data_IF_711332845529
#
_entry.id   IF_711332845529
#
_cell.length_a   1.000
_cell.length_b   1.000
_cell.length_c   1.000
_cell.angle_alpha   90.00
_cell.angle_beta   90.00
_cell.angle_gamma   90.00
#
_symmetry.space_group_name_H-M   'P 1'
#
loop_
_entity.id
_entity.type
_entity.pdbx_description
1 polymer ?
#
# COMPACT_ATOMS: atom_id res chain seq x y z
N UNK A 1 -14.39 -17.75 -7.51
CA UNK A 1 -13.61 -17.06 -6.71
C UNK A 1 -14.24 -15.95 -5.45
N UNK A 2 -14.02 -16.63 -4.04
CA UNK A 2 -15.05 -16.65 -3.13
C UNK A 2 -14.28 -15.14 -2.36
N UNK A 3 -14.19 -14.02 -3.17
CA UNK A 3 -13.91 -12.84 -2.55
C UNK A 3 -14.17 -11.84 -1.23
N UNK A 4 -15.46 -12.76 -0.42
CA UNK A 4 -15.65 -12.10 0.44
C UNK A 4 -15.22 -13.16 1.64
N UNK A 5 -13.84 -14.27 1.53
CA UNK A 5 -13.24 -14.08 2.57
C UNK A 5 -11.91 -13.50 3.12
N UNK A 6 -11.61 -12.65 1.68
CA UNK A 6 -10.61 -11.69 1.30
C UNK A 6 -10.84 -10.89 2.61
N UNK A 7 -9.49 -10.30 3.31
CA UNK A 7 -9.72 -9.26 4.60
C UNK A 7 -9.04 -8.18 3.85
N UNK A 8 -9.27 -7.60 3.99
CA UNK A 8 -8.51 -5.73 3.47
C UNK A 8 -8.35 -5.58 2.06
N UNK A 9 -7.37 -5.19 1.55
CA UNK A 9 -7.43 -4.87 0.21
C UNK A 9 -7.31 -5.93 -0.61
N UNK A 10 -6.56 -7.08 -0.28
CA UNK A 10 -7.12 -8.29 -1.04
C UNK A 10 -8.50 -8.29 -1.43
N UNK A 11 -9.52 -7.90 -0.66
CA UNK A 11 -11.13 -8.08 -1.44
C UNK A 11 -11.23 -7.31 -1.73
N UNK A 12 -10.54 -5.76 -2.23
CA UNK A 12 -10.38 -5.35 -3.53
C UNK A 12 -9.63 -5.37 -4.62
N UNK A 13 -8.34 -6.25 -4.17
CA UNK A 13 -7.63 -6.79 -5.52
C UNK A 13 -8.85 -7.91 -6.16
N UNK A 14 -8.89 -8.65 -4.98
CA UNK A 14 -9.89 -9.63 -5.69
C UNK A 14 -11.10 -9.52 -6.83
N UNK A 15 -11.86 -8.54 -6.07
CA UNK A 15 -12.66 -7.92 -7.16
C UNK A 15 -12.10 -7.19 -8.35
N UNK A 16 -11.29 -6.60 -8.37
CA UNK A 16 -10.82 -5.94 -9.20
C UNK A 16 -10.23 -6.79 -10.44
N UNK A 17 -9.83 -7.99 -10.00
CA UNK A 17 -9.24 -9.29 -10.91
C UNK A 17 -10.45 -9.62 -11.48
N UNK A 18 -11.59 -9.47 -11.09
CA UNK A 18 -12.59 -10.67 -11.78
C UNK A 18 -13.38 -9.68 -12.96
N UNK A 19 -12.74 -8.11 -13.30
CA UNK A 19 -13.03 -7.32 -14.13
C UNK A 19 -12.11 -7.41 -15.12
N UNK A 20 -10.73 -7.17 -14.51
CA UNK A 20 -9.20 -6.93 -15.40
C UNK A 20 -8.22 -7.37 -14.50
N UNK A 21 -8.06 -8.54 -15.51
CA UNK A 21 -6.91 -9.65 -14.90
C UNK A 21 -5.41 -8.96 -14.93
N UNK A 22 -4.50 -9.31 -14.46
CA UNK A 22 -3.17 -8.91 -14.27
C UNK A 22 -2.41 -8.90 -16.15
N UNK A 23 -3.16 -9.80 -16.29
CA UNK A 23 -1.98 -10.19 -18.12
C UNK A 23 -3.01 -9.00 -18.83
N UNK A 24 -4.53 -8.58 -18.63
CA UNK A 24 -5.11 -7.75 -19.93
C UNK A 24 -4.42 -6.46 -18.77
N UNK A 25 -4.34 -6.01 -18.10
CA UNK A 25 -3.48 -4.91 -17.15
C UNK A 25 -2.32 -4.53 -17.92
N UNK A 26 -1.29 -5.35 -17.72
CA UNK A 26 0.28 -5.38 -18.40
C UNK A 26 -0.01 -5.01 -19.75
N UNK A 27 -1.13 -5.45 -20.43
CA UNK A 27 -1.65 -5.23 -22.02
C UNK A 27 -1.81 -4.24 -22.28
N UNK A 28 -2.55 -3.45 -21.44
CA UNK A 28 -3.15 -1.90 -21.22
C UNK A 28 -2.17 -0.98 -21.26
N UNK A 29 -1.14 -1.20 -19.96
CA UNK A 29 -0.10 -0.27 -20.44
C UNK A 29 1.22 -0.62 -21.16
N UNK A 30 1.16 -1.72 -21.28
CA UNK A 30 2.23 -1.88 -22.35
C UNK A 30 3.75 -2.09 -21.62
N UNK A 31 3.37 -2.69 -20.55
CA UNK A 31 4.52 -3.02 -19.48
C UNK A 31 4.38 -3.98 -18.99
N UNK A 32 5.46 -4.86 -18.60
CA UNK A 32 5.17 -5.89 -17.21
C UNK A 32 5.42 -5.38 -16.38
N UNK A 33 4.28 -5.46 -15.19
CA UNK A 33 3.98 -5.07 -13.95
C UNK A 33 5.10 -5.70 -13.22
N UNK A 34 5.76 -6.79 -13.10
CA UNK A 34 6.92 -7.13 -12.45
C UNK A 34 7.89 -7.44 -13.14
N UNK A 35 9.03 -6.88 -12.59
CA UNK A 35 10.71 -7.33 -13.03
C UNK A 35 11.13 -8.64 -12.53
N UNK A 36 10.93 -8.91 -11.63
CA UNK A 36 11.47 -10.05 -10.93
C UNK A 36 10.38 -10.69 -9.72
N UNK A 37 10.87 -11.79 -9.39
CA UNK A 37 10.67 -11.93 -8.16
C UNK A 37 9.82 -13.49 -8.47
N UNK A 38 8.55 -14.42 -7.47
CA UNK A 38 8.37 -15.58 -7.77
C UNK A 38 6.50 -15.43 -8.48
N UNK A 39 7.03 -15.05 -9.68
CA UNK A 39 5.86 -14.85 -10.56
C UNK A 39 6.39 -15.73 -11.95
N UNK A 40 5.58 -16.29 -12.52
CA UNK A 40 5.20 -17.08 -13.82
C UNK A 40 5.27 -15.92 -14.67
N UNK A 41 5.07 -16.33 -16.64
CA UNK A 41 4.53 -15.15 -17.39
C UNK A 41 2.96 -15.23 -17.14
N UNK A 42 2.28 -16.05 -16.29
CA UNK A 42 0.77 -16.58 -15.84
C UNK A 42 0.40 -16.07 -14.88
N UNK A 43 0.85 -16.21 -13.53
CA UNK A 43 0.19 -15.92 -11.73
C UNK A 43 1.60 -15.75 -11.72
N UNK A 44 1.29 -15.05 -10.37
CA UNK A 44 1.91 -14.73 -9.04
C UNK A 44 1.97 -16.34 -8.21
N UNK A 45 3.20 -16.42 -7.85
CA UNK A 45 3.09 -17.49 -6.58
C UNK A 45 3.48 -16.40 -5.55
N UNK A 46 2.38 -16.97 -4.77
CA UNK A 46 1.83 -16.01 -3.31
C UNK A 46 2.41 -16.81 -2.15
N UNK A 47 3.13 -17.78 -2.38
CA UNK A 47 3.89 -18.31 -1.46
C UNK A 47 5.16 -18.73 -0.71
N UNK A 48 6.08 -17.97 -2.18
CA UNK A 48 7.84 -18.22 -1.65
C UNK A 48 7.82 -17.48 -0.72
N UNK A 49 9.03 -18.57 -0.07
CA UNK A 49 9.80 -17.55 1.44
C UNK A 49 10.73 -16.45 0.85
N UNK A 50 11.35 -17.20 -0.24
CA UNK A 50 12.72 -16.49 -0.87
C UNK A 50 12.92 -15.58 -0.99
N UNK A 51 11.59 -15.42 -2.05
CA UNK A 51 11.43 -13.96 -2.91
C UNK A 51 10.29 -13.54 -2.85
N UNK A 52 10.29 -11.96 -3.14
CA UNK A 52 9.06 -11.04 -3.56
C UNK A 52 9.10 -10.71 -4.70
N UNK A 53 7.64 -10.31 -4.74
CA UNK A 53 7.83 -9.57 -6.45
C UNK A 53 7.64 -8.12 -6.54
N UNK A 54 9.19 -7.84 -7.36
CA UNK A 54 9.34 -6.21 -7.95
C UNK A 54 8.72 -5.74 -8.86
N UNK A 55 8.01 -5.03 -8.40
CA UNK A 55 7.09 -4.29 -9.59
C UNK A 55 8.27 -3.42 -10.45
N UNK A 56 7.98 -3.53 -11.63
CA UNK A 56 8.16 -2.52 -12.33
C UNK A 56 8.16 -1.06 -12.00
N UNK A 57 9.31 0.26 -12.22
CA UNK A 57 9.31 1.38 -11.58
C UNK A 57 8.09 2.07 -12.23
N UNK A 58 8.06 1.50 -13.52
CA UNK A 58 7.08 2.00 -14.75
C UNK A 58 5.76 1.98 -14.34
N UNK A 59 5.56 0.73 -13.43
CA UNK A 59 4.42 0.28 -13.35
C UNK A 59 3.48 1.54 -12.36
N UNK A 60 3.85 1.87 -11.10
CA UNK A 60 2.61 2.77 -10.53
C UNK A 60 2.64 4.00 -11.05
N UNK A 61 3.24 4.28 -12.05
CA UNK A 61 3.84 5.41 -13.00
C UNK A 61 2.70 5.72 -14.52
N UNK A 62 2.49 4.73 -15.13
CA UNK A 62 1.56 3.91 -15.73
C UNK A 62 0.03 3.75 -14.73
N UNK A 63 0.10 3.28 -13.77
CA UNK A 63 -1.27 2.91 -13.47
C UNK A 63 -1.54 4.26 -12.76
N UNK A 64 -1.10 5.26 -12.35
CA UNK A 64 -1.50 6.53 -11.95
C UNK A 64 -2.30 7.26 -13.20
N UNK A 65 -1.66 6.95 -14.23
CA UNK A 65 -1.83 7.82 -15.41
C UNK A 65 -3.16 7.47 -16.26
N UNK A 66 -3.53 5.86 -16.35
CA UNK A 66 -4.36 5.15 -16.92
C UNK A 66 -5.70 5.06 -15.93
N UNK A 67 -5.71 4.97 -14.22
CA UNK A 67 -6.57 4.88 -13.44
C UNK A 67 -7.43 6.34 -13.08
N UNK A 68 -6.83 7.39 -13.24
CA UNK A 68 -7.36 8.68 -13.03
C UNK A 68 -7.97 9.46 -14.60
N UNK A 69 -8.48 8.82 -15.46
CA UNK A 69 -8.40 9.57 -16.57
C UNK A 69 -10.32 10.42 -16.31
N UNK A 70 -10.60 10.63 -15.20
CA UNK A 70 -11.99 10.69 -14.26
C UNK A 70 -11.22 12.49 -14.30
N UNK A 71 -10.19 12.78 -13.47
CA UNK A 71 -9.51 14.07 -13.41
C UNK A 71 -10.23 15.10 -14.52
N UNK A 72 -9.88 14.45 -15.71
CA UNK A 72 -9.99 15.50 -17.04
C UNK A 72 -10.99 15.46 -17.78
N UNK A 73 -12.31 14.73 -16.96
CA UNK A 73 -13.89 13.97 -17.42
C UNK A 73 -14.69 13.92 -16.52
N UNK A 74 -15.67 15.19 -16.47
CA UNK A 74 -16.58 15.04 -15.61
C UNK A 74 -18.10 14.30 -15.79
N UNK A 75 -17.74 13.55 -16.74
CA UNK A 75 -18.77 12.63 -17.29
C UNK A 75 -18.59 11.04 -16.02
N UNK A 76 -17.28 10.90 -16.97
CA UNK A 76 -16.53 9.43 -16.17
C UNK A 76 -16.33 10.13 -14.91
N UNK A 77 -15.95 10.76 -14.28
CA UNK A 77 -15.83 11.12 -12.66
C UNK A 77 -17.37 11.31 -11.83
N UNK A 78 -18.86 11.37 -12.74
CA UNK A 78 -19.94 11.29 -11.85
C UNK A 78 -20.22 9.51 -12.17
N UNK A 79 -19.84 8.63 -12.51
CA UNK A 79 -19.88 7.45 -13.11
C UNK A 79 -19.09 6.49 -11.81
N UNK A 80 -17.68 7.03 -11.46
CA UNK A 80 -16.74 6.36 -10.61
C UNK A 80 -17.22 6.79 -9.53
N UNK A 81 -17.57 8.07 -9.39
CA UNK A 81 -17.71 8.29 -7.62
C UNK A 81 -18.81 7.38 -7.04
N UNK A 82 -19.19 6.54 -7.07
CA UNK A 82 -20.01 5.48 -6.16
C UNK A 82 -19.20 4.47 -5.97
N UNK A 83 -18.46 3.82 -7.34
CA UNK A 83 -17.63 3.35 -7.22
C UNK A 83 -16.51 3.31 -6.10
N UNK A 84 -16.15 4.56 -5.94
CA UNK A 84 -14.75 4.94 -5.20
C UNK A 84 -15.45 4.77 -3.70
N UNK A 85 -16.65 5.80 -3.83
CA UNK A 85 -16.99 6.03 -2.33
C UNK A 85 -17.10 4.76 -1.67
N UNK A 86 -18.00 3.29 -2.67
CA UNK A 86 -18.16 2.27 -1.63
C UNK A 86 -17.64 1.21 -1.76
N UNK A 87 -16.44 1.50 -2.60
CA UNK A 87 -15.58 -0.11 -2.36
C UNK A 87 -13.85 0.43 -2.31
N UNK A 88 -13.27 1.69 -2.49
CA UNK A 88 -12.33 1.96 -2.45
C UNK A 88 -11.56 3.21 -1.80
N UNK A 89 -12.70 4.13 -1.05
CA UNK A 89 -12.64 5.03 -0.05
C UNK A 89 -11.94 4.66 1.54
N UNK A 90 -11.97 3.29 2.33
CA UNK A 90 -11.33 3.18 3.08
C UNK A 90 -10.05 2.44 2.64
N UNK A 91 -9.80 2.09 2.00
CA UNK A 91 -8.78 1.39 1.72
C UNK A 91 -7.76 2.27 1.37
N UNK A 92 -8.49 3.13 0.51
CA UNK A 92 -7.14 4.46 0.14
C UNK A 92 -6.84 5.20 1.27
N UNK A 93 -7.96 5.98 1.94
CA UNK A 93 -8.01 6.15 3.25
C UNK A 93 -6.55 5.71 4.24
N UNK A 94 -6.90 4.26 4.26
CA UNK A 94 -6.29 3.88 5.66
C UNK A 94 -4.50 3.05 5.09
N UNK A 95 -4.38 3.18 3.62
CA UNK A 95 -3.00 2.84 2.77
C UNK A 95 -2.20 4.26 2.91
N UNK A 96 -3.15 5.86 3.02
CA UNK A 96 -2.48 6.68 3.13
C UNK A 96 -2.05 7.23 4.68
N UNK A 97 -2.77 6.72 5.43
CA UNK A 97 -2.65 6.90 7.47
C UNK A 97 -1.69 5.93 7.63
N UNK A 98 -1.21 4.73 6.94
CA UNK A 98 -0.13 3.97 7.46
C UNK A 98 0.68 4.31 6.93
N UNK A 99 1.19 4.73 5.79
CA UNK A 99 1.98 5.57 4.99
C UNK A 99 2.89 6.65 5.80
N UNK A 100 1.79 7.54 6.05
CA UNK A 100 2.20 8.83 6.71
C UNK A 100 3.06 8.78 8.26
N UNK A 101 2.38 7.45 8.87
CA UNK A 101 2.82 7.20 9.99
C UNK A 101 4.33 6.70 9.74
N UNK A 102 4.62 5.75 9.02
CA UNK A 102 5.96 5.63 8.57
C UNK A 102 6.72 6.53 7.74
N UNK A 103 6.09 7.31 7.19
CA UNK A 103 7.11 8.58 6.19
C UNK A 103 7.51 9.65 7.60
N UNK A 104 6.74 9.52 9.22
CA UNK A 104 6.66 10.15 9.84
C UNK A 104 8.29 9.65 10.88
N UNK A 105 9.21 8.34 10.47
CA UNK A 105 10.23 8.23 10.64
C UNK A 105 10.85 7.70 9.62
N UNK A 106 11.17 8.40 8.75
CA UNK A 106 12.06 7.91 7.52
C UNK A 106 12.93 7.08 7.61
N UNK A 107 14.14 7.12 8.80
CA UNK A 107 15.04 6.08 9.24
C UNK A 107 14.64 4.86 9.51
N UNK A 108 13.81 4.84 10.45
CA UNK A 108 13.25 3.43 10.39
C UNK A 108 12.50 2.57 9.36
N UNK A 109 11.40 3.70 8.39
CA UNK A 109 11.40 3.10 7.09
C UNK A 109 12.01 1.96 6.46
N UNK A 110 13.21 3.05 5.92
CA UNK A 110 14.34 2.64 4.95
C UNK A 110 15.04 1.64 6.15
N UNK A 111 15.48 1.65 7.14
CA UNK A 111 16.34 0.54 8.04
C UNK A 111 15.32 -0.66 7.87
N UNK A 112 13.89 -0.42 8.51
CA UNK A 112 13.18 -1.95 8.11
C UNK A 112 12.68 -2.26 6.47
N UNK A 113 13.08 -1.66 5.37
CA UNK A 113 13.15 -2.10 4.00
C UNK A 113 14.16 -2.60 4.21
N UNK A 114 15.28 -2.18 4.52
CA UNK A 114 16.52 -3.00 4.19
C UNK A 114 16.81 -3.86 4.80
N UNK A 115 16.04 -4.14 5.81
CA UNK A 115 16.00 -5.60 7.10
C UNK A 115 15.24 -6.63 6.21
N UNK A 116 14.31 -6.56 5.90
CA UNK A 116 12.98 -7.25 5.41
C UNK A 116 13.75 -7.82 4.17
N UNK A 117 14.28 -6.99 2.88
CA UNK A 117 14.94 -7.30 1.79
C UNK A 117 16.23 -8.24 2.06
N UNK A 118 16.94 -8.23 3.21
CA UNK A 118 17.93 -9.05 4.00
C UNK A 118 17.57 -10.37 4.13
N UNK A 119 16.21 -10.32 5.05
CA UNK A 119 15.66 -11.13 5.94
C UNK A 119 15.34 -12.53 4.95
N UNK A 120 15.10 -12.01 3.73
CA UNK A 120 14.24 -12.56 2.43
C UNK A 120 15.42 -13.45 1.60
N UNK A 121 16.27 -12.54 1.45
CA UNK A 121 17.29 -13.14 0.59
C UNK A 121 17.86 -14.06 1.47
N UNK A 122 18.29 -14.26 2.48
CA UNK A 122 18.97 -15.50 3.47
C UNK A 122 18.16 -16.11 3.92
N UNK A 123 16.73 -16.22 3.43
CA UNK A 123 16.09 -17.11 3.65
C UNK A 123 15.99 -17.29 5.31
N UNK A 124 15.61 -16.43 6.12
CA UNK A 124 15.64 -16.00 7.46
C UNK A 124 14.72 -15.14 7.96
N UNK A 125 13.56 -14.65 6.93
CA UNK A 125 12.33 -14.44 7.42
C UNK A 125 11.21 -15.08 8.14
N UNK A 126 11.29 -14.69 9.22
CA UNK A 126 9.98 -15.20 10.10
C UNK A 126 8.65 -14.98 9.14
N UNK A 127 8.03 -16.31 9.74
CA UNK A 127 6.82 -16.32 8.98
C UNK A 127 6.21 -15.62 9.72
N UNK A 128 5.84 -14.87 10.83
CA UNK A 128 5.57 -14.10 11.40
C UNK A 128 6.19 -12.84 11.44
N UNK A 129 7.05 -11.88 10.87
CA UNK A 129 7.57 -11.14 10.74
C UNK A 129 6.56 -10.04 11.19
N UNK A 130 6.03 -9.60 9.97
CA UNK A 130 5.58 -8.49 9.97
C UNK A 130 3.97 -8.44 11.39
N UNK A 131 3.70 -9.73 12.37
CA UNK A 131 2.57 -9.10 13.08
C UNK A 131 3.52 -8.65 14.52
N UNK A 132 5.03 -8.11 14.77
CA UNK A 132 4.95 -6.97 15.40
C UNK A 132 4.12 -6.02 15.55
N UNK A 133 3.40 -5.22 14.01
CA UNK A 133 3.34 -4.32 13.81
C UNK A 133 1.38 -4.21 13.76
N UNK A 134 0.88 -5.57 14.36
CA UNK A 134 -0.47 -5.19 14.82
C UNK A 134 -1.03 -4.09 15.15
N UNK A 135 0.00 -3.40 16.69
CA UNK A 135 -0.34 -2.11 17.14
C UNK A 135 0.77 -0.79 16.35
N UNK A 136 0.87 -1.23 14.90
CA UNK A 136 1.60 -0.22 14.58
C UNK A 136 0.71 1.19 14.70
N UNK A 137 -0.40 1.70 14.26
CA UNK A 137 -1.05 2.99 14.75
C UNK A 137 -0.97 3.45 15.95
N UNK A 138 -1.01 2.67 17.34
CA UNK A 138 -1.34 2.67 18.45
C UNK A 138 0.22 3.86 19.06
N UNK A 139 -0.24 5.29 19.84
CA UNK A 139 1.10 5.93 20.21
C UNK A 139 2.19 5.46 21.27
N UNK A 140 1.57 3.91 21.70
CA UNK A 140 3.06 3.74 22.08
C UNK A 140 3.51 2.62 21.09
N UNK A 141 3.42 2.38 20.30
CA UNK A 141 4.12 1.35 19.36
C UNK A 141 5.88 1.69 19.66
N UNK A 142 6.42 0.31 19.73
CA UNK A 142 7.76 0.58 19.51
C UNK A 142 8.07 -0.25 18.85
N UNK A 143 8.98 -0.77 17.62
CA UNK A 143 9.65 -1.96 17.39
C UNK A 143 10.31 -2.72 18.57
N UNK A 144 10.46 -2.61 19.49
CA UNK A 144 11.17 -3.72 20.81
C UNK A 144 12.27 -2.98 20.47
N UNK A 145 13.07 -2.82 19.60
CA UNK A 145 14.45 -3.08 18.80
C UNK A 145 15.32 -2.09 19.36
N UNK A 146 14.55 -0.72 19.02
CA UNK A 146 15.03 0.97 19.26
C UNK A 146 14.03 1.68 19.58
N UNK A 147 13.97 1.50 21.31
CA UNK A 147 12.69 2.23 21.89
C UNK A 147 12.94 4.04 21.07
N UNK A 148 14.37 4.45 20.95
CA UNK A 148 14.78 5.72 20.96
C UNK A 148 14.38 6.09 19.20
N UNK A 149 14.13 5.30 18.30
CA UNK A 149 13.70 5.45 16.83
C UNK A 149 12.34 5.23 16.58
N UNK A 150 11.77 4.35 17.68
CA UNK A 150 10.27 3.86 17.13
C UNK A 150 9.93 5.29 18.23
N UNK A 151 9.93 6.26 18.96
CA UNK A 151 9.42 6.96 19.37
C UNK A 151 8.89 8.33 18.95
N UNK A 152 9.72 8.17 17.78
CA UNK A 152 9.63 9.24 16.55
C UNK A 152 8.16 9.11 15.73
N UNK A 153 7.81 8.10 15.86
CA UNK A 153 6.61 8.42 15.02
C UNK A 153 5.57 9.28 15.11
N UNK A 154 4.69 9.76 14.43
CA UNK A 154 3.78 10.96 14.06
C UNK A 154 2.21 10.25 14.55
N UNK A 155 1.41 10.14 16.04
CA UNK A 155 0.62 9.52 16.30
C UNK A 155 -0.46 10.58 16.07
N UNK A 156 -1.67 9.83 15.26
CA UNK A 156 -3.38 11.14 15.59
C UNK A 156 -4.21 10.09 15.78
N UNK A 157 -5.26 10.63 16.83
CA UNK A 157 -5.61 9.79 17.59
C UNK A 157 -7.17 9.53 16.58
N UNK A 158 -7.22 8.17 16.51
CA UNK A 158 -8.74 7.74 16.15
C UNK A 158 -8.11 6.51 14.63
N UNK A 159 -6.80 6.95 14.57
CA UNK A 159 -5.87 5.71 13.86
C UNK A 159 -5.95 4.50 13.95
N UNK A 160 -6.20 4.39 15.28
CA UNK A 160 -5.73 2.70 16.32
C UNK A 160 -7.27 1.97 16.55
N UNK A 161 -8.16 2.94 15.30
CA UNK A 161 -9.32 2.09 15.22
C UNK A 161 -9.48 1.34 13.72
N UNK A 162 -8.54 1.49 13.06
CA UNK A 162 -8.01 0.50 12.09
C UNK A 162 -7.93 -1.17 12.41
N UNK A 163 -8.58 -2.05 11.95
CA UNK A 163 -8.21 -3.10 12.18
C UNK A 163 -6.84 -3.47 11.81
N UNK A 164 -6.68 -4.05 13.08
CA UNK A 164 -4.96 -4.67 13.41
C UNK A 164 -4.39 -5.06 12.27
N UNK A 165 -5.06 -6.28 11.94
CA UNK A 165 -4.75 -7.59 10.58
C UNK A 165 -4.50 -6.48 9.82
N UNK A 166 -5.51 -6.00 8.72
CA UNK A 166 -5.14 -4.30 7.82
C UNK A 166 -3.45 -3.65 8.09
N UNK A 167 -4.03 -3.12 9.02
CA UNK A 167 -2.90 -2.53 9.85
C UNK A 167 -1.31 -3.03 9.31
N UNK A 168 -1.58 -4.67 9.97
CA UNK A 168 -0.08 -5.13 9.64
C UNK A 168 0.38 -5.56 8.22
N UNK A 169 -1.07 -5.77 7.13
CA UNK A 169 -0.48 -5.93 5.79
C UNK A 169 -0.23 -4.68 4.96
N UNK A 170 -1.01 -3.76 5.47
CA UNK A 170 -0.42 -2.41 4.38
C UNK A 170 0.57 -1.93 5.16
N UNK A 171 1.40 -2.01 6.39
CA UNK A 171 2.33 -2.01 6.60
C UNK A 171 3.44 -2.40 5.87
N UNK A 172 3.34 -3.87 5.74
CA UNK A 172 4.03 -5.04 4.78
C UNK A 172 3.96 -4.62 3.22
N UNK A 173 2.92 -3.85 2.67
CA UNK A 173 2.75 -3.62 1.62
C UNK A 173 4.24 -2.47 1.38
N UNK A 174 4.24 -1.29 2.35
CA UNK A 174 4.92 -0.06 2.30
C UNK A 174 5.80 -0.44 2.38
N UNK A 175 6.64 -1.58 3.19
CA UNK A 175 8.24 -1.94 3.59
C UNK A 175 8.80 -2.27 2.28
N UNK A 176 7.66 -3.41 1.30
CA UNK A 176 8.65 -4.01 0.14
C UNK A 176 8.23 -2.77 -1.30
N UNK A 177 7.46 -1.77 -0.80
CA UNK A 177 7.46 -0.78 -2.01
C UNK A 177 8.84 0.36 -1.68
N UNK A 178 8.89 0.29 -0.47
CA UNK A 178 10.57 0.91 -0.04
C UNK A 178 11.87 0.29 -0.37
N UNK A 179 11.88 -1.35 -0.19
CA UNK A 179 12.72 -2.50 -0.47
C UNK A 179 12.82 -2.21 -2.22
N UNK A 180 11.56 -2.17 -3.01
CA UNK A 180 12.02 -1.88 -4.73
C UNK A 180 11.89 -0.50 -5.25
N UNK A 181 11.69 0.32 -4.73
CA UNK A 181 11.45 1.84 -4.84
C UNK A 181 10.64 2.51 -5.54
N UNK A 182 9.83 1.51 -5.39
CA UNK A 182 8.27 2.06 -5.96
C UNK A 182 7.19 2.98 -4.90
N UNK A 183 7.58 3.42 -3.99
CA UNK A 183 6.82 3.90 -2.67
C UNK A 183 6.35 5.16 -3.08
N UNK A 184 7.37 5.97 -3.05
CA UNK A 184 7.18 7.27 -4.24
C UNK A 184 6.16 7.41 -5.04
N UNK A 185 6.10 6.72 -6.13
CA UNK A 185 5.06 6.65 -7.28
C UNK A 185 3.54 6.20 -6.81
N UNK A 186 3.57 5.29 -6.07
CA UNK A 186 2.39 4.63 -5.02
C UNK A 186 1.82 5.51 -4.28
N UNK A 187 2.76 6.45 -3.61
CA UNK A 187 2.05 7.30 -2.77
C UNK A 187 1.52 8.51 -3.51
N UNK A 188 2.00 8.80 -4.54
CA UNK A 188 1.34 9.87 -5.44
C UNK A 188 0.80 9.67 -5.98
N UNK A 189 0.59 8.43 -6.90
CA UNK A 189 -0.88 7.97 -7.40
C UNK A 189 -2.00 7.64 -6.45
N UNK A 190 -1.76 7.58 -4.86
CA UNK A 190 -2.70 7.16 -3.99
C UNK A 190 -3.33 8.70 -3.56
N UNK A 191 -2.58 9.97 -3.56
CA UNK A 191 -2.57 11.29 -3.31
C UNK A 191 -3.17 12.00 -4.22
N UNK A 192 -3.22 11.46 -5.55
CA UNK A 192 -4.29 12.10 -6.88
C UNK A 192 -5.28 11.47 -6.54
N UNK A 193 -5.62 10.01 -6.21
CA UNK A 193 -6.60 9.56 -6.26
C UNK A 193 -7.43 10.18 -4.91
N UNK A 194 -6.76 10.04 -3.64
CA UNK A 194 -7.49 11.21 -2.51
C UNK A 194 -8.09 12.80 -3.09
N UNK A 195 -7.03 13.37 -3.68
CA UNK A 195 -7.07 14.70 -3.92
C UNK A 195 -8.81 14.64 -4.86
N UNK A 196 -8.44 13.60 -5.78
CA UNK A 196 -9.60 13.51 -6.82
C UNK A 196 -11.16 13.00 -6.30
N UNK A 197 -11.24 11.79 -5.35
CA UNK A 197 -12.49 11.79 -5.02
C UNK A 197 -12.56 11.94 -3.78
N UNK A 198 -11.86 12.25 -2.96
CA UNK A 198 -11.69 12.37 -1.30
C UNK A 198 -11.14 13.75 -0.67
N UNK A 199 -11.20 14.92 -1.32
CA UNK A 199 -10.33 16.22 -0.95
C UNK A 199 -10.78 16.63 0.44
N UNK A 200 -11.97 16.33 0.88
CA UNK A 200 -12.31 17.07 2.48
C UNK A 200 -11.12 16.14 3.44
N UNK A 201 -10.96 14.70 3.08
CA UNK A 201 -10.37 13.67 4.02
C UNK A 201 -8.81 14.16 3.76
N UNK A 202 -8.19 14.24 2.89
CA UNK A 202 -6.96 14.91 2.23
C UNK A 202 -6.27 15.58 3.01
N UNK A 203 -7.37 16.81 2.74
CA UNK A 203 -6.93 18.49 3.72
C UNK A 203 -6.91 18.57 5.02
N UNK A 204 -8.00 17.67 5.49
CA UNK A 204 -8.43 17.27 6.69
C UNK A 204 -6.76 16.62 7.77
N UNK A 205 -6.15 15.60 7.04
CA UNK A 205 -5.01 14.49 7.16
C UNK A 205 -4.43 15.88 6.55
N UNK A 206 -3.78 16.70 5.90
CA UNK A 206 -2.20 17.58 5.77
C UNK A 206 -2.48 18.45 6.73
N UNK A 207 -3.87 19.23 7.13
CA UNK A 207 -3.79 20.59 7.42
C UNK A 207 -3.04 21.00 8.91
N UNK A 208 -2.48 20.00 9.19
CA UNK A 208 -1.64 20.01 10.93
C UNK A 208 -0.34 19.64 10.57
N UNK A 209 0.22 19.88 9.32
CA UNK A 209 1.83 19.68 9.45
C UNK A 209 2.09 21.14 9.59
N UNK A 210 1.86 22.08 10.31
CA UNK A 210 2.22 23.27 10.73
C UNK A 210 2.06 23.65 12.14
N UNK A 211 2.98 23.26 12.82
CA UNK A 211 3.16 23.71 13.76
C UNK A 211 5.28 24.16 14.20
#
# INVERSE_FOLDING_TARGET
MYCEKEISYHKIYCKIQTILSFKKLSEYLGIQIYESGPHSKYYLELNSRTEFGHYNPEFPLKLREFLLPAKTNPSLYKITLPIYESLVRNTAREFFIVYQKLDSNPRFFRKEADRYLLLVEEDRLDPYYLDRFILFLYPAFTDNEDPEESSRFVYRKGDETIDAQVVKELVGFWIRRKSDGTDTEFILGLVDLLKLYDPEFYQNRTAQIVN
#
